data_IF_231857985105
#
_entry.id   IF_231857985105
#
_cell.length_a   1.000
_cell.length_b   1.000
_cell.length_c   1.000
_cell.angle_alpha   90.00
_cell.angle_beta   90.00
_cell.angle_gamma   90.00
#
_symmetry.space_group_name_H-M   'P 1'
#
loop_
_entity.id
_entity.type
_entity.pdbx_description
1 polymer ?
#
# COMPACT_ATOMS: atom_id res chain seq x y z
N UNK A 1 -9.17 -6.98 59.04
CA UNK A 1 -8.47 -7.33 57.76
C UNK A 1 -6.71 -7.73 58.30
N UNK A 2 -6.25 -9.36 58.49
CA UNK A 2 -5.23 -9.72 58.96
C UNK A 2 -4.14 -8.68 57.77
N UNK A 3 -3.26 -7.93 57.95
CA UNK A 3 -2.28 -7.09 57.23
C UNK A 3 -1.07 -8.56 56.76
N UNK A 4 -0.86 -8.32 55.31
CA UNK A 4 0.02 -9.67 54.84
C UNK A 4 1.79 -9.87 55.37
N UNK A 5 1.80 -10.88 56.07
CA UNK A 5 3.35 -11.11 56.49
C UNK A 5 4.25 -10.75 55.47
N UNK A 6 5.35 -10.43 55.16
CA UNK A 6 7.10 -10.30 54.41
C UNK A 6 7.11 -11.41 53.52
N UNK A 7 6.88 -12.18 53.84
CA UNK A 7 7.36 -13.62 52.96
C UNK A 7 5.82 -14.24 52.43
N UNK A 8 4.80 -13.60 52.72
CA UNK A 8 3.50 -13.94 51.70
C UNK A 8 3.42 -12.88 50.78
N UNK A 9 3.88 -11.32 51.29
CA UNK A 9 4.14 -10.41 50.01
C UNK A 9 5.01 -10.64 49.04
N UNK A 10 6.04 -11.67 49.48
CA UNK A 10 6.80 -11.95 48.53
C UNK A 10 6.88 -12.74 47.57
N UNK A 11 5.92 -13.99 48.15
CA UNK A 11 5.19 -15.04 47.09
C UNK A 11 4.30 -14.37 46.03
N UNK A 12 3.24 -13.29 46.44
CA UNK A 12 2.36 -12.71 45.58
C UNK A 12 3.00 -12.04 44.42
N UNK A 13 4.64 -11.36 44.79
CA UNK A 13 5.14 -10.43 44.16
C UNK A 13 5.13 -10.98 43.18
N UNK A 14 5.88 -12.40 43.11
CA UNK A 14 6.41 -12.94 42.35
C UNK A 14 5.56 -14.02 41.30
N UNK A 15 4.55 -14.39 41.67
CA UNK A 15 3.31 -14.72 41.22
C UNK A 15 3.14 -14.08 40.00
N UNK A 16 3.05 -12.41 40.34
CA UNK A 16 2.26 -11.35 39.41
C UNK A 16 3.26 -11.48 38.53
N UNK A 17 4.53 -10.94 38.86
CA UNK A 17 5.88 -10.62 37.85
C UNK A 17 5.80 -11.78 36.90
N UNK A 18 5.64 -12.70 37.59
CA UNK A 18 5.58 -14.08 35.96
C UNK A 18 4.11 -14.21 35.03
N UNK A 19 2.76 -13.53 35.45
CA UNK A 19 1.96 -13.28 34.92
C UNK A 19 1.99 -12.12 34.14
N UNK A 20 2.67 -11.35 34.20
CA UNK A 20 2.43 -9.95 33.98
C UNK A 20 3.86 -10.05 32.80
N UNK A 21 5.25 -11.14 32.87
CA UNK A 21 6.08 -11.31 32.40
C UNK A 21 4.67 -12.23 30.54
N UNK A 22 4.28 -13.38 31.09
CA UNK A 22 3.82 -13.45 29.86
C UNK A 22 2.51 -12.86 28.87
N UNK A 23 1.99 -11.87 29.96
CA UNK A 23 1.21 -10.92 29.63
C UNK A 23 1.23 -9.95 28.29
N UNK A 24 2.55 -9.19 28.80
CA UNK A 24 3.30 -8.22 27.97
C UNK A 24 3.75 -9.22 26.39
N UNK A 25 4.71 -10.59 26.78
CA UNK A 25 4.57 -11.10 25.66
C UNK A 25 3.69 -11.01 24.46
N UNK A 26 2.18 -11.75 25.26
CA UNK A 26 1.36 -12.11 24.28
C UNK A 26 1.08 -10.44 24.10
N UNK A 27 0.92 -9.74 24.42
CA UNK A 27 0.34 -8.56 24.19
C UNK A 27 1.54 -7.88 22.76
N UNK A 28 2.62 -7.72 23.00
CA UNK A 28 3.50 -7.51 21.68
C UNK A 28 3.36 -8.47 20.21
N UNK A 29 3.04 -9.83 20.68
CA UNK A 29 2.52 -10.78 19.40
C UNK A 29 0.97 -10.21 18.80
N UNK A 30 0.23 -9.65 20.08
CA UNK A 30 -1.12 -9.28 19.52
C UNK A 30 -1.00 -8.14 18.55
N UNK A 31 0.11 -6.93 18.98
CA UNK A 31 -0.24 -5.85 18.57
C UNK A 31 0.46 -5.79 16.92
N UNK A 32 1.82 -6.90 16.66
CA UNK A 32 2.54 -6.97 15.29
C UNK A 32 1.22 -7.39 14.11
N UNK A 33 0.28 -8.57 15.07
CA UNK A 33 -0.36 -9.32 13.88
C UNK A 33 -1.39 -8.75 14.08
N UNK A 34 -1.43 -7.39 14.21
CA UNK A 34 -3.03 -6.68 13.84
C UNK A 34 -2.63 -5.43 13.32
N UNK A 35 -1.26 -5.40 13.71
CA UNK A 35 -0.76 -4.41 12.36
C UNK A 35 -0.46 -4.84 11.27
N UNK A 36 -0.25 -6.37 10.77
CA UNK A 36 0.04 -7.41 9.79
C UNK A 36 -1.48 -7.34 8.77
N UNK A 37 -2.12 -7.10 10.07
CA UNK A 37 -4.00 -7.43 9.55
C UNK A 37 -4.22 -6.15 9.01
N UNK A 38 -4.27 -4.89 9.84
CA UNK A 38 -4.02 -3.61 9.06
C UNK A 38 -3.21 -3.35 7.66
N UNK A 39 -2.21 -3.65 7.46
CA UNK A 39 -1.34 -3.72 6.26
C UNK A 39 -2.37 -4.36 5.43
N UNK A 40 -3.02 -5.58 5.15
CA UNK A 40 -3.46 -6.19 4.26
C UNK A 40 -4.51 -5.55 3.74
N UNK A 41 -5.27 -5.01 4.64
CA UNK A 41 -6.78 -4.22 4.70
C UNK A 41 -6.13 -2.86 3.93
N UNK A 42 -5.11 -2.09 4.30
CA UNK A 42 -5.07 -0.78 4.11
C UNK A 42 -4.69 -1.07 2.07
N UNK A 43 -4.15 -2.45 2.23
CA UNK A 43 -3.69 -2.51 0.59
C UNK A 43 -4.82 -2.75 -0.38
N UNK A 44 -5.89 -3.52 0.38
CA UNK A 44 -7.23 -4.01 -0.11
C UNK A 44 -8.23 -2.72 -0.22
N UNK A 45 -8.23 -1.33 0.80
CA UNK A 45 -8.70 -0.43 0.57
C UNK A 45 -8.56 0.30 -0.91
N UNK A 46 -7.30 0.46 -0.97
CA UNK A 46 -6.54 0.97 -2.00
C UNK A 46 -6.68 0.33 -3.15
N UNK A 47 -6.42 -0.86 -3.32
CA UNK A 47 -6.69 -1.56 -4.23
C UNK A 47 -8.20 -1.48 -5.06
N UNK A 48 -9.23 -1.59 -4.29
CA UNK A 48 -10.52 -1.06 -4.12
C UNK A 48 -10.96 0.06 -5.06
N UNK A 49 -10.22 1.26 -4.40
CA UNK A 49 -10.05 2.57 -4.66
C UNK A 49 -9.28 2.65 -6.10
N UNK A 50 -8.39 2.26 -6.57
CA UNK A 50 -7.75 2.23 -7.52
C UNK A 50 -8.50 1.89 -8.52
N UNK A 51 -9.45 0.74 -8.15
CA UNK A 51 -10.32 0.15 -9.29
C UNK A 51 -11.39 1.14 -10.12
N UNK A 52 -12.12 1.67 -8.76
CA UNK A 52 -12.65 2.87 -9.30
C UNK A 52 -12.62 4.19 -10.09
N UNK A 53 -11.26 4.23 -9.60
CA UNK A 53 -10.43 5.43 -10.97
C UNK A 53 -10.30 4.81 -12.25
N UNK A 54 -9.74 3.73 -12.12
CA UNK A 54 -9.53 2.96 -13.23
C UNK A 54 -11.00 2.82 -14.23
N UNK A 55 -12.15 2.42 -13.54
CA UNK A 55 -13.47 2.40 -14.08
C UNK A 55 -13.75 3.91 -14.67
N UNK A 56 -13.33 5.04 -14.21
CA UNK A 56 -13.56 6.17 -14.19
C UNK A 56 -13.09 6.83 -15.31
N UNK A 57 -11.68 6.40 -15.18
CA UNK A 57 -11.16 7.46 -16.38
C UNK A 57 -10.49 6.07 -17.34
N UNK A 58 -10.23 5.00 -16.94
CA UNK A 58 -9.94 4.05 -17.87
C UNK A 58 -8.26 3.34 -18.27
N UNK A 59 -8.06 4.17 -17.04
CA UNK A 59 -6.33 3.44 -16.54
C UNK A 59 -6.22 4.23 -15.39
N UNK A 60 -4.81 3.20 -14.97
CA UNK A 60 -4.06 3.82 -13.19
C UNK A 60 -3.91 4.68 -13.22
N UNK A 61 -3.89 5.28 -11.97
CA UNK A 61 -3.02 6.28 -12.03
C UNK A 61 -1.41 5.56 -11.99
N UNK A 62 -0.42 6.89 -12.66
CA UNK A 62 0.75 6.65 -12.80
C UNK A 62 1.44 6.41 -11.41
N UNK A 63 2.49 5.92 -11.44
CA UNK A 63 3.23 6.28 -10.26
C UNK A 63 4.87 6.98 -10.16
N UNK A 64 4.94 7.31 -9.18
CA UNK A 64 6.41 7.97 -9.26
C UNK A 64 6.94 8.05 -7.53
N UNK A 65 8.02 7.10 -7.93
CA UNK A 65 9.26 7.14 -6.33
C UNK A 65 8.19 6.80 -5.39
N UNK A 66 7.72 5.21 -5.85
CA UNK A 66 6.61 4.57 -4.96
C UNK A 66 5.17 4.66 -4.78
N UNK A 67 5.18 5.96 -4.65
CA UNK A 67 3.90 6.58 -4.31
C UNK A 67 2.70 6.57 -5.84
N UNK A 68 1.50 7.00 -5.24
CA UNK A 68 0.53 7.08 -6.58
C UNK A 68 0.32 8.72 -6.83
N UNK A 69 0.69 8.86 -7.94
CA UNK A 69 0.90 10.28 -8.94
C UNK A 69 -0.24 10.64 -9.54
N UNK A 70 -1.14 11.25 -8.51
CA UNK A 70 -2.85 11.64 -8.75
C UNK A 70 -3.22 12.75 -8.27
N UNK A 71 -2.48 13.39 -7.29
CA UNK A 71 -2.88 14.40 -6.48
C UNK A 71 -2.38 16.18 -7.41
N UNK A 72 -3.19 16.97 -7.44
CA UNK A 72 -3.00 18.20 -8.32
C UNK A 72 -1.57 18.83 -7.93
N UNK A 73 -0.54 19.27 -9.01
CA UNK A 73 0.96 19.78 -8.73
C UNK A 73 0.22 21.44 -8.70
N UNK A 74 1.35 22.25 -8.68
CA UNK A 74 1.28 23.71 -8.40
C UNK A 74 1.01 24.25 -10.04
N UNK A 75 1.14 23.50 -10.62
CA UNK A 75 0.84 23.86 -12.31
C UNK A 75 -0.62 23.06 -12.99
N UNK A 76 -1.26 22.69 -12.02
CA UNK A 76 -2.76 21.97 -12.20
C UNK A 76 -3.27 22.48 -13.26
N UNK A 77 -3.51 23.77 -12.46
CA UNK A 77 -5.02 24.43 -13.35
C UNK A 77 -4.11 25.12 -14.92
N UNK A 78 -3.05 25.28 -15.16
CA UNK A 78 -2.37 26.17 -16.51
C UNK A 78 -2.40 24.57 -17.27
N UNK A 79 -2.32 23.53 -16.95
CA UNK A 79 -2.17 22.11 -18.01
C UNK A 79 -3.54 21.88 -18.06
N UNK A 80 -4.46 22.04 -16.62
CA UNK A 80 -5.84 21.82 -17.13
C UNK A 80 -6.57 22.47 -18.05
N UNK A 81 -6.22 23.97 -18.15
CA UNK A 81 -6.40 24.56 -19.23
C UNK A 81 -6.26 24.31 -20.41
N UNK A 82 -5.01 24.27 -20.68
CA UNK A 82 -4.59 23.51 -21.67
C UNK A 82 -5.00 22.25 -22.70
N UNK A 83 -5.74 21.17 -21.84
CA UNK A 83 -6.11 20.13 -22.16
C UNK A 83 -7.79 20.45 -22.71
N UNK A 84 -8.45 21.26 -21.78
CA UNK A 84 -9.52 21.65 -22.64
C UNK A 84 -9.63 22.51 -24.05
N UNK A 85 -8.41 22.78 -24.24
CA UNK A 85 -8.41 23.33 -25.75
C UNK A 85 -7.92 22.06 -26.67
N UNK A 86 -7.70 20.94 -26.30
CA UNK A 86 -7.12 19.90 -27.06
C UNK A 86 -8.35 19.11 -27.88
N UNK A 87 -8.42 18.58 -28.79
CA UNK A 87 -9.82 17.79 -29.52
C UNK A 87 -9.83 16.44 -29.01
N UNK A 88 -8.85 16.16 -28.23
CA UNK A 88 -8.39 15.30 -27.65
C UNK A 88 -7.61 15.00 -26.53
N UNK A 89 -8.03 14.36 -25.22
CA UNK A 89 -7.14 14.28 -23.99
C UNK A 89 -5.87 13.51 -24.22
N UNK A 90 -5.17 14.28 -24.14
CA UNK A 90 -3.63 14.21 -23.97
C UNK A 90 -3.16 13.53 -22.70
N UNK A 91 -2.82 12.31 -22.74
CA UNK A 91 -2.71 11.56 -21.22
C UNK A 91 -1.40 12.12 -20.40
N UNK A 92 -0.39 12.51 -21.30
CA UNK A 92 0.60 12.24 -20.56
C UNK A 92 1.00 13.88 -20.58
N UNK A 93 0.23 15.28 -20.78
CA UNK A 93 0.32 16.41 -20.66
C UNK A 93 -0.65 16.70 -19.19
N UNK A 94 -1.59 15.49 -19.16
CA UNK A 94 -2.41 15.34 -17.71
C UNK A 94 -1.48 14.88 -16.60
N UNK A 95 -0.45 14.06 -16.96
CA UNK A 95 0.38 13.76 -15.52
C UNK A 95 1.28 14.74 -15.60
N UNK A 96 1.84 15.61 -16.30
CA UNK A 96 2.89 16.78 -15.76
C UNK A 96 1.67 18.00 -14.92
N UNK A 97 0.40 17.77 -14.96
CA UNK A 97 -0.55 18.57 -13.77
C UNK A 97 -0.34 17.85 -12.47
N UNK A 98 0.33 16.16 -12.46
CA UNK A 98 -0.33 15.60 -11.39
C UNK A 98 1.54 15.64 -10.64
N UNK A 99 1.48 15.31 -9.29
CA UNK A 99 2.33 15.26 -8.27
C UNK A 99 1.78 13.65 -7.54
N UNK A 100 2.92 13.12 -6.72
CA UNK A 100 3.05 12.27 -5.98
C UNK A 100 1.85 12.36 -4.57
N UNK A 101 0.70 11.76 -4.44
CA UNK A 101 -0.31 11.94 -2.97
C UNK A 101 0.65 11.59 -2.05
N UNK A 102 0.78 11.81 -0.81
CA UNK A 102 1.26 11.43 0.12
C UNK A 102 0.49 10.53 1.07
N UNK A 103 0.87 9.69 1.29
CA UNK A 103 0.58 8.61 2.34
C UNK A 103 0.03 8.84 3.83
N UNK A 104 -1.20 8.47 3.92
CA UNK A 104 -1.71 9.10 5.92
C UNK A 104 -2.81 10.38 5.34
N UNK A 105 -2.38 11.55 4.60
CA UNK A 105 -2.70 12.83 4.51
C UNK A 105 -3.99 12.68 2.70
N UNK A 106 -3.28 12.95 1.94
CA UNK A 106 -4.05 12.93 0.42
C UNK A 106 -5.14 11.90 0.09
N UNK A 107 -6.25 12.32 -0.21
CA UNK A 107 -7.02 11.86 -1.02
C UNK A 107 -6.73 11.16 -2.64
N UNK A 108 -7.01 9.65 -2.75
CA UNK A 108 -7.66 9.50 -4.38
C UNK A 108 -8.75 9.82 -4.38
N UNK A 109 -8.60 10.83 -5.55
CA UNK A 109 -10.20 11.71 -6.35
C UNK A 109 -9.90 11.72 -7.61
N UNK A 110 -10.85 12.17 -8.24
CA UNK A 110 -11.09 12.94 -9.22
C UNK A 110 -10.82 14.53 -9.62
N UNK A 111 -9.69 14.65 -10.09
CA UNK A 111 -8.86 15.88 -9.56
C UNK A 111 -9.32 16.82 -10.26
N UNK A 112 -10.11 16.83 -11.86
CA UNK A 112 -10.42 17.22 -12.57
C UNK A 112 -12.38 17.64 -11.87
N UNK A 113 -12.93 17.23 -11.08
CA UNK A 113 -14.20 17.60 -10.70
C UNK A 113 -13.93 17.73 -9.20
N UNK A 114 -13.59 18.79 -8.61
CA UNK A 114 -13.93 18.64 -7.12
C UNK A 114 -15.54 18.56 -6.31
N UNK A 115 -16.17 18.50 -7.24
CA UNK A 115 -17.68 18.01 -6.49
C UNK A 115 -17.49 16.37 -6.41
N UNK A 116 -17.46 15.82 -7.30
CA UNK A 116 -16.81 14.34 -7.31
C UNK A 116 -16.22 13.73 -5.57
N UNK A 117 -17.15 13.05 -5.25
CA UNK A 117 -17.02 12.32 -3.72
C UNK A 117 -15.52 11.49 -4.53
N UNK A 118 -14.28 11.66 -3.22
CA UNK A 118 -13.24 10.65 -3.48
C UNK A 118 -13.57 9.84 -3.04
N UNK A 119 -12.56 8.41 -4.39
CA UNK A 119 -12.90 7.31 -4.56
C UNK A 119 -12.17 6.60 -3.10
N UNK A 120 -11.01 7.60 -2.43
CA UNK A 120 -10.93 7.14 -0.89
C UNK A 120 -10.57 8.89 -0.25
N UNK A 121 -11.03 9.08 0.91
CA UNK A 121 -10.82 10.55 1.43
C UNK A 121 -9.41 10.49 2.27
N UNK A 122 -8.71 9.37 2.23
CA UNK A 122 -7.07 9.47 2.47
C UNK A 122 -6.43 8.15 2.25
N UNK A 123 -5.44 7.99 1.31
CA UNK A 123 -4.45 7.14 1.01
C UNK A 123 -4.02 6.47 2.30
N UNK A 124 -4.35 4.88 2.60
CA UNK A 124 -3.49 5.18 4.21
C UNK A 124 -1.88 5.52 3.99
N UNK A 125 -1.61 5.15 5.75
CA UNK A 125 -0.02 5.28 5.89
C UNK A 125 0.28 4.16 6.82
N UNK A 126 1.16 3.43 6.42
CA UNK A 126 1.61 2.07 7.68
C UNK A 126 1.67 2.77 9.16
N UNK A 127 1.02 1.49 9.76
CA UNK A 127 0.83 1.85 11.27
C UNK A 127 2.45 2.01 11.83
N UNK A 128 3.42 2.02 11.22
CA UNK A 128 4.72 1.99 11.62
C UNK A 128 5.63 3.15 10.76
N UNK A 129 5.28 3.66 10.10
CA UNK A 129 5.10 5.29 9.13
C UNK A 129 6.61 6.51 10.13
N UNK A 130 6.19 6.31 11.19
CA UNK A 130 7.53 6.87 11.75
C UNK A 130 8.48 6.20 12.38
N UNK A 131 8.68 4.83 11.97
CA UNK A 131 9.74 3.91 11.85
C UNK A 131 10.46 3.73 10.65
N UNK A 132 9.42 4.56 9.63
CA UNK A 132 10.42 4.62 7.80
C UNK A 132 9.33 3.15 7.21
N UNK A 133 8.68 2.66 7.68
CA UNK A 133 8.00 1.91 6.87
C UNK A 133 6.82 2.87 6.11
N UNK A 134 6.50 1.94 4.66
CA UNK A 134 5.50 2.37 4.08
C UNK A 134 5.32 1.50 3.10
N UNK A 135 4.27 1.89 2.45
CA UNK A 135 3.68 1.39 1.19
C UNK A 135 4.10 1.69 -0.17
N UNK A 136 4.35 0.88 -1.16
CA UNK A 136 5.00 0.98 -2.09
C UNK A 136 3.59 0.41 -3.33
N UNK A 137 3.56 1.78 -3.92
CA UNK A 137 2.73 1.77 -5.34
C UNK A 137 3.89 1.74 -6.89
N UNK A 138 2.82 0.84 -7.76
CA UNK A 138 4.49 0.64 -8.77
C UNK A 138 3.29 0.85 -9.90
N UNK A 139 2.95 1.24 -11.08
CA UNK A 139 1.81 1.21 -12.03
C UNK A 139 2.66 1.66 -13.76
N UNK A 140 2.24 1.15 -14.78
CA UNK A 140 2.15 1.78 -15.63
C UNK A 140 1.17 2.45 -16.53
N UNK A 141 0.49 2.25 -15.86
CA UNK A 141 -1.20 3.04 -15.95
C UNK A 141 -2.17 2.16 -16.45
N UNK A 142 -1.69 0.79 -16.87
CA UNK A 142 -2.65 -0.55 -17.48
C UNK A 142 -2.72 -1.33 -16.47
N UNK A 143 -1.48 -1.52 -15.84
CA UNK A 143 -1.80 -2.77 -14.62
C UNK A 143 -0.89 -1.84 -13.37
N UNK A 144 -1.24 -2.27 -12.56
CA UNK A 144 -0.75 -1.95 -10.83
C UNK A 144 -0.42 -3.05 -10.12
N UNK A 145 0.98 -2.76 -9.06
CA UNK A 145 1.87 -3.72 -8.13
C UNK A 145 1.48 -2.98 -7.14
N UNK A 146 1.05 -2.94 -5.45
CA UNK A 146 0.90 -2.63 -4.72
C UNK A 146 1.89 -3.36 -3.66
N UNK A 147 2.88 -3.26 -2.19
CA UNK A 147 3.51 -4.15 -1.62
C UNK A 147 3.50 -3.28 -0.26
N UNK A 148 3.62 -4.24 0.62
CA UNK A 148 4.08 -3.66 1.69
C UNK A 148 4.84 -4.94 2.58
N UNK A 149 5.11 -4.35 3.92
CA UNK A 149 6.30 -5.10 4.83
C UNK A 149 5.46 -5.66 6.25
N UNK A 150 5.38 -7.02 6.15
CA UNK A 150 4.65 -7.64 6.91
C UNK A 150 5.85 -8.26 8.33
N UNK A 151 5.60 -8.05 9.48
CA UNK A 151 6.67 -7.61 10.66
C UNK A 151 6.49 -8.97 11.26
N UNK A 152 5.29 -10.16 10.88
CA UNK A 152 5.81 -11.31 11.44
C UNK A 152 6.18 -12.05 10.55
N UNK A 153 6.80 -12.17 9.35
CA UNK A 153 7.44 -13.29 8.13
C UNK A 153 6.80 -13.93 7.63
N UNK A 154 7.69 -15.24 7.54
CA UNK A 154 7.28 -16.46 7.01
C UNK A 154 5.83 -17.05 7.62
N UNK A 155 5.58 -16.86 9.12
CA UNK A 155 4.73 -16.93 10.41
C UNK A 155 2.77 -16.29 9.74
N UNK A 156 3.17 -15.12 9.17
CA UNK A 156 2.11 -14.38 8.34
C UNK A 156 1.42 -14.92 7.17
N UNK A 157 0.14 -15.42 7.21
CA UNK A 157 -0.56 -15.80 5.99
C UNK A 157 -0.39 -14.62 4.64
N UNK A 158 -0.17 -15.37 4.00
CA UNK A 158 0.14 -13.95 2.65
C UNK A 158 1.83 -13.65 2.46
N UNK A 159 2.22 -14.03 3.47
CA UNK A 159 3.65 -13.83 2.86
C UNK A 159 4.39 -14.69 1.60
N UNK A 160 4.94 -14.01 1.03
CA UNK A 160 5.46 -14.56 -0.33
C UNK A 160 6.49 -13.86 -0.35
N UNK A 161 7.62 -15.27 -0.59
CA UNK A 161 8.70 -15.36 -0.80
C UNK A 161 9.55 -14.87 -1.87
N UNK A 162 8.45 -15.11 -3.47
CA UNK A 162 8.70 -14.20 -4.56
C UNK A 162 8.71 -12.82 -4.87
N UNK A 163 8.53 -12.03 -3.71
CA UNK A 163 8.50 -10.02 -3.57
C UNK A 163 9.54 -10.15 -2.90
N UNK A 164 10.00 -11.20 -2.04
CA UNK A 164 11.04 -10.86 -0.75
C UNK A 164 12.42 -10.92 -2.21
N UNK A 165 11.97 -12.00 -3.41
CA UNK A 165 13.40 -11.86 -3.83
C UNK A 165 13.41 -10.95 -4.45
N UNK A 166 13.03 -10.23 -5.35
CA UNK A 166 12.83 -8.31 -6.00
C UNK A 166 13.31 -7.76 -5.05
N UNK A 167 13.37 -7.87 -3.54
CA UNK A 167 14.29 -7.33 -3.29
C UNK A 167 13.61 -5.52 -3.07
N UNK A 168 12.44 -5.82 -3.20
CA UNK A 168 11.88 -4.15 -3.22
C UNK A 168 11.82 -3.64 -1.83
N UNK A 169 12.28 -2.16 -1.98
CA UNK A 169 11.90 -1.36 -0.92
C UNK A 169 10.74 -0.87 -0.55
N UNK A 170 9.72 -1.32 0.96
CA UNK A 170 8.98 -0.91 1.74
C UNK A 170 9.06 -0.30 2.69
N UNK A 171 9.76 1.53 2.84
CA UNK A 171 10.54 2.22 3.22
C UNK A 171 12.00 1.45 3.46
N UNK A 172 11.88 1.17 4.94
CA UNK A 172 13.22 0.75 5.49
C UNK A 172 13.60 -1.18 5.40
N UNK A 173 12.06 -1.78 4.97
CA UNK A 173 11.91 -2.84 5.35
C UNK A 173 11.46 -3.30 3.71
N UNK A 174 12.22 -4.97 3.50
CA UNK A 174 12.08 -5.17 2.09
C UNK A 174 10.13 -5.69 2.11
N UNK A 175 9.73 -5.55 0.90
CA UNK A 175 8.47 -5.98 0.70
C UNK A 175 8.09 -7.71 0.43
N UNK A 176 7.40 -7.75 1.31
CA UNK A 176 6.98 -9.75 1.32
C UNK A 176 5.39 -9.82 1.34
N UNK A 177 4.53 -8.95 0.98
CA UNK A 177 3.05 -8.83 0.93
C UNK A 177 2.60 -7.76 -0.50
N UNK A 178 1.59 -8.00 -1.11
CA UNK A 178 1.10 -7.36 -2.47
C UNK A 178 -0.50 -7.63 -2.66
N UNK A 179 -0.87 -6.67 -3.42
CA UNK A 179 -1.84 -7.00 -4.25
C UNK A 179 -1.49 -6.58 -5.67
N UNK A 180 -2.12 -6.85 -6.59
CA UNK A 180 -2.03 -6.55 -8.20
C UNK A 180 -3.26 -6.24 -8.97
N UNK A 181 -3.70 -5.70 -10.02
CA UNK A 181 -4.34 -5.53 -11.03
C UNK A 181 -4.66 -7.12 -11.83
N UNK A 182 -5.80 -7.64 -11.41
CA UNK A 182 -6.09 -9.12 -12.33
C UNK A 182 -5.24 -10.16 -11.70
N UNK A 183 -4.52 -11.10 -12.78
CA UNK A 183 -4.10 -11.96 -12.57
C UNK A 183 -2.26 -11.56 -12.88
N UNK A 184 -1.77 -10.24 -12.66
CA UNK A 184 -0.35 -10.00 -13.03
C UNK A 184 0.61 -10.44 -11.66
N UNK A 185 1.45 -10.87 -11.85
CA UNK A 185 2.76 -11.44 -10.88
C UNK A 185 2.81 -10.34 -10.57
N UNK A 186 3.37 -10.89 -8.81
CA UNK A 186 4.15 -9.86 -7.77
C UNK A 186 5.52 -10.08 -7.78
N UNK A 187 5.53 -11.41 -8.17
CA UNK A 187 7.01 -11.68 -8.22
C UNK A 187 8.18 -11.47 -9.15
N UNK A 188 7.62 -10.57 -10.15
CA UNK A 188 8.26 -9.70 -11.13
C UNK A 188 8.05 -8.87 -11.65
N UNK A 189 8.68 -7.52 -11.96
CA UNK A 189 8.47 -6.54 -13.01
C UNK A 189 6.99 -6.64 -13.63
N UNK A 190 6.23 -5.52 -13.93
CA UNK A 190 5.11 -5.37 -14.48
C UNK A 190 5.37 -5.08 -16.62
N UNK A 191 6.78 -4.40 -16.59
CA UNK A 191 7.36 -4.56 -18.04
C UNK A 191 8.02 -5.98 -18.09
N UNK A 192 8.20 -6.81 -17.45
CA UNK A 192 8.58 -8.11 -17.73
C UNK A 192 7.14 -8.87 -17.89
N UNK A 193 6.45 -9.07 -17.58
CA UNK A 193 4.95 -9.61 -17.53
C UNK A 193 4.32 -9.30 -18.78
N UNK A 194 4.22 -7.68 -18.89
CA UNK A 194 3.83 -7.05 -20.39
C UNK A 194 4.76 -7.79 -21.74
N UNK A 195 5.66 -7.96 -21.50
CA UNK A 195 6.51 -8.34 -22.47
C UNK A 195 6.71 -10.05 -22.78
N UNK A 196 5.77 -10.47 -21.67
CA UNK A 196 5.97 -11.97 -21.89
C UNK A 196 3.84 -12.20 -22.29
N UNK A 197 3.17 -11.35 -22.17
CA UNK A 197 2.27 -11.45 -22.86
C UNK A 197 2.01 -11.23 -24.59
N UNK A 198 3.22 -10.34 -24.54
CA UNK A 198 3.10 -9.59 -26.26
C UNK A 198 3.38 -11.07 -26.32
N UNK A 199 4.62 -11.88 -26.08
CA UNK A 199 5.11 -13.08 -26.89
C UNK A 199 4.19 -14.17 -27.12
N UNK A 200 3.45 -14.24 -25.70
CA UNK A 200 1.87 -15.22 -25.78
C UNK A 200 1.22 -15.01 -27.26
N UNK A 201 1.04 -13.92 -27.09
CA UNK A 201 -0.12 -13.14 -28.04
C UNK A 201 0.06 -13.45 -29.83
N UNK A 202 1.35 -13.68 -29.98
CA UNK A 202 1.99 -13.44 -31.14
C UNK A 202 2.48 -14.87 -31.56
N UNK A 203 2.39 -16.23 -30.60
CA UNK A 203 2.67 -17.34 -30.59
C UNK A 203 1.32 -18.21 -30.91
N UNK A 204 0.27 -17.59 -30.30
CA UNK A 204 -1.08 -18.37 -30.59
C UNK A 204 -1.99 -17.46 -31.66
N UNK A 205 -1.15 -17.09 -32.62
CA UNK A 205 -1.30 -16.57 -34.36
C UNK A 205 -0.85 -17.46 -34.95
N UNK A 206 -0.10 -18.53 -35.01
CA UNK A 206 0.69 -19.23 -36.14
C UNK A 206 -0.28 -21.28 -35.24
#
# INVERSE_FOLDING_TARGET
MRPFTKNELLIVVIIFAVVVGFTLKGLKDATRRARDFQRKQDLGIISDALHKYHDDFGFFPPSENGKVKACKNDNFEEVYTKLKTLQEFDRNLFFEGLKTCDWGSDPLRDVQDDTYPPYLSSIPSDPKQNSGITYLYLSNTVRFQLYTYLEGESDENGFDQGIILRSLQCGTGVCSYGKSYGVTPLNMSIDDYENILLKESQTGKE
#
